data_IF_108195080698
#
_entry.id   IF_108195080698
#
_cell.length_a   1.000
_cell.length_b   1.000
_cell.length_c   1.000
_cell.angle_alpha   90.00
_cell.angle_beta   90.00
_cell.angle_gamma   90.00
#
_symmetry.space_group_name_H-M   'P 1'
#
loop_
_entity.id
_entity.type
_entity.pdbx_description
1 polymer ?
#
# COMPACT_ATOMS: atom_id res chain seq x y z
N UNK A 1 8.61 -6.68 -15.36
CA UNK A 1 7.45 -6.98 -15.27
C UNK A 1 6.47 -6.69 -14.28
N UNK A 2 5.25 -6.05 -14.50
CA UNK A 2 4.29 -5.08 -13.57
C UNK A 2 3.16 -6.12 -13.20
N UNK A 3 2.37 -5.66 -12.68
CA UNK A 3 1.06 -6.38 -12.31
C UNK A 3 0.01 -5.46 -13.27
N UNK A 4 -1.48 -5.64 -13.29
CA UNK A 4 -2.67 -5.11 -13.80
C UNK A 4 -2.95 -3.53 -13.22
N UNK A 5 -2.66 -3.36 -11.79
CA UNK A 5 -3.10 -2.22 -11.00
C UNK A 5 -2.43 -0.96 -11.51
N UNK A 6 -1.52 -0.34 -12.08
CA UNK A 6 -1.24 0.75 -12.56
C UNK A 6 -1.94 1.54 -13.72
N UNK A 7 -2.33 0.55 -14.57
CA UNK A 7 -3.09 0.85 -16.33
C UNK A 7 -4.47 0.77 -15.66
N UNK A 8 -5.24 0.03 -15.15
CA UNK A 8 -6.56 0.07 -14.45
C UNK A 8 -6.81 1.06 -13.36
N UNK A 9 -6.20 1.61 -12.49
CA UNK A 9 -6.35 2.57 -11.71
C UNK A 9 -6.23 4.33 -12.63
N UNK A 10 -5.29 4.16 -13.90
CA UNK A 10 -4.74 5.11 -14.46
C UNK A 10 -6.02 5.17 -15.94
N UNK A 11 -6.90 4.44 -16.15
CA UNK A 11 -8.27 4.36 -16.96
C UNK A 11 -9.56 4.25 -16.09
N UNK A 12 -9.66 4.00 -15.07
CA UNK A 12 -10.76 3.50 -14.77
C UNK A 12 -10.95 4.92 -13.53
N UNK A 13 -10.31 5.29 -12.93
CA UNK A 13 -10.27 6.33 -12.06
C UNK A 13 -11.42 6.97 -12.09
N UNK A 14 -11.97 7.39 -10.74
CA UNK A 14 -13.30 8.04 -10.49
C UNK A 14 -12.92 9.18 -9.46
N UNK A 15 -13.61 10.35 -9.56
CA UNK A 15 -13.11 11.59 -8.50
C UNK A 15 -13.22 11.02 -7.32
N UNK A 16 -13.41 11.25 -6.04
CA UNK A 16 -13.30 10.96 -5.33
C UNK A 16 -13.13 9.87 -4.66
N UNK A 17 -13.27 8.68 -5.39
CA UNK A 17 -13.74 7.21 -4.82
C UNK A 17 -11.62 6.84 -4.92
N UNK A 18 -11.20 5.42 -4.33
CA UNK A 18 -10.35 4.66 -4.69
C UNK A 18 -11.62 3.40 -5.59
N UNK A 19 -9.97 2.81 -6.71
CA UNK A 19 -10.88 1.32 -6.87
C UNK A 19 -10.09 0.37 -6.32
N UNK A 20 -11.40 -0.73 -5.54
CA UNK A 20 -10.94 -1.83 -5.35
C UNK A 20 -10.88 -2.82 -6.63
N UNK A 21 -9.79 -3.34 -7.11
CA UNK A 21 -9.21 -4.34 -7.89
C UNK A 21 -9.33 -6.10 -7.56
N UNK A 22 -10.12 -6.62 -8.15
CA UNK A 22 -9.76 -8.22 -8.14
C UNK A 22 -8.97 -8.49 -9.42
N UNK A 23 -7.37 -8.77 -9.19
CA UNK A 23 -6.76 -8.84 -10.11
C UNK A 23 -6.54 -10.21 -10.77
N UNK A 24 -7.29 -10.91 -10.59
CA UNK A 24 -7.77 -12.27 -11.09
C UNK A 24 -9.22 -12.16 -12.51
N UNK A 25 -10.18 -11.76 -11.47
CA UNK A 25 -11.27 -11.34 -12.52
C UNK A 25 -11.36 -10.56 -13.04
N UNK A 26 -10.45 -9.34 -12.90
CA UNK A 26 -10.40 -7.91 -13.52
C UNK A 26 -11.53 -6.96 -13.17
N UNK A 27 -12.62 -7.82 -12.43
CA UNK A 27 -13.36 -6.76 -11.56
C UNK A 27 -13.40 -5.73 -10.76
N UNK A 28 -13.91 -4.66 -11.17
CA UNK A 28 -13.81 -3.62 -10.10
C UNK A 28 -15.11 -2.89 -9.44
N UNK A 29 -14.70 -2.03 -8.32
CA UNK A 29 -15.89 -1.48 -7.78
C UNK A 29 -14.90 -0.36 -7.41
N UNK A 30 -15.97 0.93 -7.64
CA UNK A 30 -15.32 2.01 -6.94
C UNK A 30 -15.97 2.01 -5.67
N UNK A 31 -15.04 2.52 -4.88
CA UNK A 31 -14.95 2.72 -3.04
C UNK A 31 -14.99 4.33 -2.72
N UNK A 32 -15.72 5.02 -2.17
CA UNK A 32 -15.89 6.55 -1.70
C UNK A 32 -14.80 6.75 -0.89
N UNK A 33 -13.60 7.31 -0.49
CA UNK A 33 -13.14 8.13 0.39
C UNK A 33 -13.88 7.92 1.70
N UNK A 34 -12.97 7.67 2.88
CA UNK A 34 -14.11 8.46 4.25
C UNK A 34 -14.18 9.60 4.14
N UNK A 35 -15.45 10.26 4.33
CA UNK A 35 -15.60 11.96 4.74
C UNK A 35 -14.48 12.63 5.26
N UNK A 36 -13.97 13.62 4.90
CA UNK A 36 -13.27 14.74 5.40
C UNK A 36 -12.05 14.40 5.85
N UNK A 37 -11.40 12.94 4.70
CA UNK A 37 -10.52 12.77 4.52
C UNK A 37 -9.10 13.27 3.31
N UNK A 38 -7.59 13.03 3.56
CA UNK A 38 -7.19 13.37 1.79
C UNK A 38 -6.19 12.66 2.13
N UNK A 39 -5.76 11.92 0.52
CA UNK A 39 -4.31 11.19 0.83
C UNK A 39 -3.19 11.96 0.51
N UNK A 40 -2.34 11.87 1.66
CA UNK A 40 -0.82 12.44 1.07
C UNK A 40 0.77 11.90 1.31
N UNK A 41 0.77 11.85 -0.18
CA UNK A 41 1.99 11.20 -0.74
C UNK A 41 3.18 11.83 -0.41
N UNK A 42 3.92 10.77 0.10
CA UNK A 42 5.51 11.30 1.08
C UNK A 42 6.40 10.71 0.26
N UNK A 43 7.21 11.50 -0.91
CA UNK A 43 8.14 11.12 -1.70
C UNK A 43 9.35 11.21 -0.44
N UNK A 44 10.12 10.01 -0.23
CA UNK A 44 11.37 9.63 0.50
C UNK A 44 12.88 10.90 0.13
N UNK A 45 12.52 11.17 -1.17
CA UNK A 45 14.14 11.48 -1.89
C UNK A 45 14.96 10.42 -2.52
N UNK A 46 14.71 9.13 -2.12
CA UNK A 46 15.52 8.23 -2.37
C UNK A 46 14.86 7.38 -3.63
N UNK A 47 15.73 6.91 -4.53
CA UNK A 47 15.42 6.87 -5.82
C UNK A 47 16.16 4.88 -5.82
N UNK A 48 15.89 4.14 -6.45
CA UNK A 48 16.53 2.94 -6.37
C UNK A 48 17.47 2.49 -8.36
N UNK A 49 18.36 2.30 -7.87
CA UNK A 49 19.28 1.34 -9.00
C UNK A 49 18.65 -0.63 -8.65
N UNK A 50 18.37 -1.15 -10.03
CA UNK A 50 18.20 -2.53 -9.85
C UNK A 50 17.13 -3.17 -9.25
N UNK A 51 15.85 -2.14 -9.33
CA UNK A 51 14.33 -3.30 -8.74
C UNK A 51 14.70 -4.73 -9.19
N UNK A 52 14.64 -4.81 -10.36
CA UNK A 52 13.76 -5.87 -11.06
C UNK A 52 14.34 -7.59 -10.55
N UNK A 53 15.98 -7.19 -10.04
CA UNK A 53 15.94 -8.55 -9.64
C UNK A 53 15.67 -9.06 -8.11
N UNK A 54 15.39 -7.90 -7.35
CA UNK A 54 14.74 -8.25 -5.59
C UNK A 54 13.20 -8.59 -6.21
N UNK A 55 12.59 -7.78 -6.75
CA UNK A 55 11.27 -8.00 -7.84
C UNK A 55 10.85 -9.54 -7.76
N UNK A 56 11.70 -9.82 -8.84
CA UNK A 56 11.63 -11.21 -9.45
C UNK A 56 11.85 -12.29 -8.39
N UNK A 57 13.01 -11.96 -7.26
CA UNK A 57 13.13 -12.63 -6.55
C UNK A 57 11.97 -13.30 -5.35
N UNK A 58 11.17 -12.07 -5.09
CA UNK A 58 9.93 -11.90 -4.36
C UNK A 58 8.43 -12.83 -5.21
N UNK A 59 8.68 -12.73 -6.38
CA UNK A 59 8.00 -13.16 -6.77
C UNK A 59 7.80 -14.68 -7.02
N UNK A 60 9.43 -15.46 -7.10
CA UNK A 60 9.70 -16.95 -7.04
C UNK A 60 9.62 -17.45 -6.05
N UNK A 61 9.73 -16.57 -4.65
CA UNK A 61 9.18 -17.35 -3.22
C UNK A 61 7.42 -17.39 -3.20
N UNK A 62 6.94 -16.72 -3.70
CA UNK A 62 5.69 -16.33 -3.45
C UNK A 62 5.24 -17.95 -5.05
N UNK A 63 5.81 -18.27 -5.91
CA UNK A 63 5.37 -19.13 -6.58
C UNK A 63 5.49 -20.56 -5.89
N UNK A 64 6.64 -20.66 -5.06
CA UNK A 64 7.45 -21.69 -4.56
C UNK A 64 6.74 -22.11 -3.08
N UNK A 65 5.71 -20.74 -2.63
CA UNK A 65 4.71 -20.93 -1.32
C UNK A 65 3.46 -21.80 -1.99
N UNK A 66 2.96 -20.94 -3.42
CA UNK A 66 1.45 -21.44 -4.29
C UNK A 66 1.77 -22.73 -4.40
N UNK A 67 3.22 -23.12 -5.28
CA UNK A 67 2.99 -25.12 -5.35
C UNK A 67 3.12 -25.64 -4.21
N UNK A 68 3.67 -25.11 -2.95
CA UNK A 68 3.35 -26.21 -1.63
C UNK A 68 2.30 -26.27 -1.27
N UNK A 69 1.24 -25.32 -1.37
CA UNK A 69 -0.25 -25.66 -1.06
C UNK A 69 -1.10 -25.95 -2.35
N UNK A 70 -0.05 -26.66 -3.28
CA UNK A 70 -1.17 -27.06 -4.41
C UNK A 70 -1.54 -26.28 -5.15
N UNK A 71 -1.61 -25.31 -5.37
CA UNK A 71 -2.66 -24.22 -5.79
C UNK A 71 -2.05 -23.34 -6.78
N UNK A 72 -2.38 -22.19 -8.13
CA UNK A 72 -2.11 -21.62 -8.61
C UNK A 72 -1.46 -20.31 -8.53
N UNK A 73 -1.88 -19.76 -7.30
CA UNK A 73 -1.90 -18.75 -6.82
C UNK A 73 -1.94 -18.86 -5.05
N UNK A 74 -0.99 -17.84 -4.33
CA UNK A 74 -1.84 -17.70 -3.12
C UNK A 74 -3.22 -17.46 -2.77
N UNK A 75 -3.98 -16.69 -3.72
CA UNK A 75 -5.16 -15.72 -3.18
C UNK A 75 -6.65 -17.55 -3.44
N UNK A 76 -5.88 -18.48 -3.26
CA UNK A 76 -6.69 -19.76 -2.94
C UNK A 76 -6.42 -20.67 -1.83
N UNK A 77 -5.47 -19.81 -1.29
CA UNK A 77 -4.30 -20.35 0.67
C UNK A 77 -6.00 -19.59 1.04
N UNK A 78 -6.84 -20.00 2.27
CA UNK A 78 -7.32 -19.36 3.21
C UNK A 78 -6.35 -19.14 4.70
N UNK A 79 -6.71 -18.26 4.97
CA UNK A 79 -5.87 -17.96 6.49
C UNK A 79 -6.06 -19.21 7.17
N UNK A 80 -7.23 -20.04 7.48
CA UNK A 80 -6.54 -21.11 8.21
C UNK A 80 -6.05 -22.42 7.65
N UNK A 81 -6.21 -21.99 6.39
CA UNK A 81 -5.54 -23.29 5.61
C UNK A 81 -4.18 -22.61 5.69
N UNK A 82 -3.57 -22.14 5.64
CA UNK A 82 -2.10 -20.98 6.36
C UNK A 82 -1.46 -21.57 7.21
N UNK A 83 -2.62 -21.30 8.37
CA UNK A 83 -2.15 -21.50 9.60
C UNK A 83 -1.77 -23.05 10.25
N UNK A 84 -2.80 -23.75 9.37
CA UNK A 84 -2.77 -25.01 9.49
C UNK A 84 -1.43 -26.05 9.07
N UNK A 85 -1.37 -25.72 7.82
CA UNK A 85 -0.36 -26.13 6.75
C UNK A 85 0.97 -25.93 6.46
N UNK A 86 1.52 -24.54 7.05
CA UNK A 86 2.23 -23.78 6.80
C UNK A 86 3.48 -24.41 7.22
N UNK A 87 3.92 -24.87 8.19
CA UNK A 87 4.91 -25.50 9.04
C UNK A 87 5.90 -26.37 8.13
N UNK A 88 5.28 -26.59 7.21
CA UNK A 88 6.63 -27.68 6.19
C UNK A 88 7.18 -26.70 5.30
N UNK A 89 7.10 -24.92 5.03
CA UNK A 89 8.00 -23.65 4.43
C UNK A 89 8.62 -23.20 5.39
N UNK A 90 9.97 -23.25 4.25
CA UNK A 90 11.42 -22.35 4.65
C UNK A 90 10.42 -20.87 5.46
N UNK A 91 11.17 -20.74 6.43
CA UNK A 91 11.19 -19.12 6.94
C UNK A 91 10.97 -18.11 6.02
N UNK A 92 11.65 -17.60 5.26
CA UNK A 92 11.49 -16.73 3.75
C UNK A 92 10.39 -16.95 3.53
N UNK A 93 10.18 -18.07 2.48
CA UNK A 93 8.99 -18.68 1.72
C UNK A 93 7.44 -18.76 2.88
N UNK A 94 7.60 -19.24 4.12
CA UNK A 94 6.58 -18.79 5.07
C UNK A 94 6.16 -17.22 5.05
N UNK A 95 7.20 -16.35 5.30
CA UNK A 95 6.93 -15.16 5.58
C UNK A 95 6.33 -14.59 4.14
N UNK A 96 6.96 -14.42 3.17
CA UNK A 96 6.52 -13.92 1.83
C UNK A 96 4.80 -14.48 1.61
N UNK A 97 4.51 -15.85 1.79
CA UNK A 97 3.05 -16.29 2.39
C UNK A 97 2.45 -15.65 3.14
N UNK A 98 2.83 -14.89 3.95
CA UNK A 98 1.79 -14.91 5.02
C UNK A 98 1.37 -13.64 4.65
N UNK A 99 2.44 -12.30 4.16
CA UNK A 99 2.09 -11.44 3.79
C UNK A 99 1.02 -11.20 2.44
N UNK A 100 1.06 -12.09 1.69
CA UNK A 100 0.19 -12.02 0.50
C UNK A 100 -1.11 -12.61 1.22
N UNK A 101 -1.40 -13.54 1.66
CA UNK A 101 -2.55 -13.92 2.09
C UNK A 101 -3.04 -12.67 3.12
N UNK A 102 -2.39 -12.50 4.15
CA UNK A 102 -3.43 -11.40 4.88
C UNK A 102 -3.32 -9.93 4.00
N UNK A 103 -2.61 -9.96 3.43
CA UNK A 103 -2.67 -8.45 2.40
C UNK A 103 -4.08 -8.05 1.93
N UNK A 104 -4.35 -9.73 0.55
CA UNK A 104 -5.43 -9.54 0.37
C UNK A 104 -6.56 -9.31 1.20
N UNK A 105 -6.94 -10.25 2.26
CA UNK A 105 -7.57 -9.87 3.42
C UNK A 105 -7.49 -8.54 3.60
N UNK A 106 -6.85 -8.31 4.12
CA UNK A 106 -6.83 -6.66 4.52
C UNK A 106 -7.22 -5.54 3.21
N UNK A 107 -7.36 -5.68 2.33
CA UNK A 107 -7.02 -4.80 0.83
C UNK A 107 -8.87 -4.93 1.13
N UNK A 108 -9.98 -6.22 1.46
CA UNK A 108 -11.17 -6.16 1.60
C UNK A 108 -11.42 -5.85 2.28
N UNK A 109 -10.91 -5.36 3.71
CA UNK A 109 -11.12 -5.08 5.07
C UNK A 109 -11.19 -3.49 4.86
N UNK A 110 -10.20 -3.39 4.32
CA UNK A 110 -9.98 -1.73 3.90
C UNK A 110 -11.15 -1.27 3.09
N UNK A 111 -11.53 -1.42 1.79
CA UNK A 111 -12.65 -1.19 1.02
C UNK A 111 -14.22 -1.32 2.18
N UNK A 112 -14.16 -2.29 2.56
CA UNK A 112 -15.48 -2.31 3.66
C UNK A 112 -14.97 -1.07 4.29
N UNK A 113 -14.12 -0.72 5.42
CA UNK A 113 -13.96 0.21 6.02
C UNK A 113 -13.90 1.53 5.18
N UNK A 114 -13.71 1.60 4.19
CA UNK A 114 -13.88 2.88 3.33
C UNK A 114 -15.24 3.17 3.12
N UNK A 115 -16.15 1.87 2.34
CA UNK A 115 -17.42 2.27 2.20
C UNK A 115 -18.98 2.41 3.30
N UNK A 116 -17.86 2.52 4.64
CA UNK A 116 -18.51 3.09 6.04
C UNK A 116 -18.78 3.91 6.63
N UNK A 117 -17.14 4.62 5.77
CA UNK A 117 -16.69 6.09 6.39
C UNK A 117 -15.79 5.59 7.63
N UNK A 118 -15.05 4.64 7.77
CA UNK A 118 -14.19 4.79 8.84
C UNK A 118 -12.62 4.49 8.48
N UNK A 119 -12.22 5.92 9.08
CA UNK A 119 -11.07 6.11 8.44
C UNK A 119 -10.07 5.75 9.37
N UNK A 120 -10.20 5.84 10.66
CA UNK A 120 -9.39 4.71 11.55
C UNK A 120 -9.49 4.01 11.75
N UNK A 121 -10.15 2.99 11.36
CA UNK A 121 -9.99 1.21 10.70
C UNK A 121 -8.99 1.16 9.49
N UNK A 122 -9.15 2.17 8.52
CA UNK A 122 -8.59 2.16 7.46
C UNK A 122 -7.11 2.76 7.92
N UNK A 123 -7.01 3.71 8.66
CA UNK A 123 -6.19 4.13 8.91
C UNK A 123 -4.85 2.70 9.81
N UNK A 124 -5.64 2.27 10.46
CA UNK A 124 -4.99 0.78 11.14
C UNK A 124 -4.72 -0.40 9.91
N UNK A 125 -4.90 -0.41 9.15
CA UNK A 125 -4.79 -1.45 8.13
C UNK A 125 -4.19 -0.96 7.30
N UNK A 126 -3.99 0.48 7.14
CA UNK A 126 -3.08 1.27 6.51
C UNK A 126 -1.17 0.59 6.77
N UNK A 127 -1.19 0.86 8.53
CA UNK A 127 -0.38 0.96 9.74
C UNK A 127 0.25 -0.76 9.42
N UNK A 128 -0.92 -1.63 9.51
CA UNK A 128 -0.79 -3.34 9.72
C UNK A 128 -0.15 -3.60 8.48
N UNK A 129 -0.80 -3.26 7.37
CA UNK A 129 0.31 -3.40 5.79
C UNK A 129 1.63 -3.22 5.51
N UNK A 130 1.59 -1.90 6.12
CA UNK A 130 3.38 -1.44 6.47
C UNK A 130 4.00 -2.28 7.38
N UNK A 131 3.53 -2.90 8.19
CA UNK A 131 4.46 -3.58 9.23
C UNK A 131 4.36 -4.98 8.61
N UNK A 132 3.34 -5.85 7.54
CA UNK A 132 3.91 -6.43 6.65
C UNK A 132 4.80 -6.79 5.93
N UNK A 133 4.47 -5.25 5.01
CA UNK A 133 5.71 -5.09 4.01
C UNK A 133 7.10 -5.15 4.29
N UNK A 134 7.15 -4.28 5.82
CA UNK A 134 8.83 -4.83 6.45
C UNK A 134 9.00 -5.46 6.86
N UNK A 135 7.97 -6.55 7.68
CA UNK A 135 8.78 -7.31 8.56
C UNK A 135 8.01 -9.16 8.11
N UNK A 136 7.44 -9.22 6.57
CA UNK A 136 7.22 -9.97 6.17
C UNK A 136 7.41 -10.26 5.07
N UNK A 137 7.39 -9.50 4.24
CA UNK A 137 7.36 -9.29 2.93
C UNK A 137 9.00 -8.43 2.64
N UNK A 138 9.34 -7.63 3.43
CA UNK A 138 11.19 -7.03 3.39
C UNK A 138 11.14 -6.57 2.14
N UNK A 139 10.14 -5.61 1.99
CA UNK A 139 9.78 -4.43 0.64
C UNK A 139 9.99 -2.75 0.95
N UNK A 140 10.19 -2.85 1.90
CA UNK A 140 10.33 -1.39 2.40
C UNK A 140 11.82 -0.81 2.64
N UNK A 141 12.49 0.09 3.40
CA UNK A 141 13.40 0.60 3.27
C UNK A 141 13.48 1.45 4.71
N UNK A 142 15.07 2.09 5.16
CA UNK A 142 14.94 2.69 6.43
C UNK A 142 14.29 4.26 6.49
N UNK A 143 14.44 4.39 4.88
CA UNK A 143 14.07 6.06 4.74
C UNK A 143 12.29 5.60 4.71
N UNK A 144 11.85 4.70 3.82
CA UNK A 144 10.36 4.58 3.84
C UNK A 144 9.65 4.21 5.84
N UNK A 145 10.72 3.39 6.58
CA UNK A 145 10.23 3.14 7.74
C UNK A 145 10.40 4.48 8.72
N UNK A 146 11.27 5.75 8.59
CA UNK A 146 11.31 6.79 9.16
C UNK A 146 9.82 7.33 8.72
N UNK A 147 10.03 7.78 7.07
CA UNK A 147 8.78 8.27 6.97
C UNK A 147 7.67 8.10 7.20
N UNK A 148 6.94 6.80 7.32
CA UNK A 148 5.66 6.19 7.73
C UNK A 148 5.63 6.32 9.27
N UNK A 149 6.87 6.17 10.29
CA UNK A 149 7.06 6.81 11.62
C UNK A 149 7.08 8.52 11.84
N UNK A 150 7.08 9.28 10.80
CA UNK A 150 6.63 10.86 10.74
C UNK A 150 5.44 10.93 10.70
N UNK A 151 4.93 10.56 9.70
CA UNK A 151 3.38 10.70 9.31
C UNK A 151 3.06 10.21 10.91
N UNK A 152 2.72 8.71 11.07
CA UNK A 152 1.89 8.24 12.07
C UNK A 152 2.01 9.36 13.23
N UNK A 153 3.48 9.79 13.83
CA UNK A 153 3.19 10.94 14.88
C UNK A 153 2.75 12.23 14.54
N UNK A 154 2.45 12.50 13.04
CA UNK A 154 2.32 13.93 12.66
C UNK A 154 0.79 13.93 12.93
N UNK A 155 0.00 15.33 13.40
CA UNK A 155 -1.11 15.16 13.58
C UNK A 155 -2.37 15.24 12.42
N UNK A 156 -3.13 14.20 12.64
CA UNK A 156 -4.35 14.38 12.24
C UNK A 156 -4.45 12.98 10.70
N UNK A 157 -3.29 12.44 11.03
CA UNK A 157 -2.55 10.80 10.36
C UNK A 157 -3.83 9.77 11.32
N UNK A 158 -4.06 9.25 10.21
CA UNK A 158 -4.88 7.97 11.07
C UNK A 158 -4.25 6.82 10.62
N UNK A 159 -2.77 6.93 9.52
CA UNK A 159 -2.35 6.00 9.39
C UNK A 159 -1.63 5.89 8.60
N UNK A 160 -0.24 5.18 8.12
CA UNK A 160 0.62 5.65 6.86
C UNK A 160 1.39 4.35 6.48
N UNK A 161 1.74 4.03 5.49
CA UNK A 161 2.19 2.98 4.16
C UNK A 161 3.39 3.42 3.56
N UNK A 162 4.15 2.63 3.34
CA UNK A 162 4.81 2.54 2.04
C UNK A 162 3.88 2.39 0.70
N UNK A 163 4.36 2.70 -0.08
CA UNK A 163 3.41 2.41 -1.39
C UNK A 163 4.14 2.28 -2.59
N UNK A 164 3.76 1.49 -3.55
CA UNK A 164 4.35 0.83 -5.00
C UNK A 164 5.48 -0.31 -4.76
N UNK A 165 6.21 -0.15 -5.47
CA UNK A 165 7.15 -1.23 -5.79
C UNK A 165 8.45 -1.64 -4.34
N UNK A 166 8.14 -0.87 -3.40
CA UNK A 166 8.62 -0.91 -2.20
C UNK A 166 10.25 -0.53 -2.24
N UNK A 167 11.05 -0.83 -1.46
CA UNK A 167 12.86 -0.65 -1.27
C UNK A 167 13.19 0.88 -1.18
N UNK A 168 12.18 1.94 -1.94
CA UNK A 168 12.65 3.38 -2.25
C UNK A 168 11.55 4.04 -2.26
N UNK A 169 11.08 5.39 -2.57
CA UNK A 169 10.14 6.42 -3.46
C UNK A 169 9.56 6.99 -2.19
N UNK A 170 7.81 6.33 -2.05
CA UNK A 170 6.98 7.12 -1.86
C UNK A 170 6.78 6.31 -0.66
N UNK A 171 5.54 6.78 0.35
CA UNK A 171 4.67 6.59 1.40
C UNK A 171 3.40 7.20 1.17
N UNK A 172 1.86 6.69 1.40
CA UNK A 172 1.05 7.29 1.32
C UNK A 172 0.69 6.87 3.20
N UNK A 173 -0.33 8.57 3.40
CA UNK A 173 -1.19 8.81 4.61
C UNK A 173 -2.17 9.11 4.36
N UNK A 174 -3.39 8.57 5.33
CA UNK A 174 -4.72 9.03 5.09
C UNK A 174 -4.81 10.04 6.34
N UNK A 175 -5.10 10.77 6.04
CA UNK A 175 -5.48 12.53 6.73
C UNK A 175 -6.27 13.09 6.97
N UNK A 176 -7.07 13.74 7.95
CA UNK A 176 -7.75 14.53 8.43
C UNK A 176 -7.33 15.76 7.16
N UNK A 177 -8.50 16.15 6.38
CA UNK A 177 -7.96 17.04 5.14
C UNK A 177 -7.76 18.46 6.09
N UNK A 178 -9.09 19.02 7.03
CA UNK A 178 -8.27 20.47 7.43
C UNK A 178 -6.86 20.59 8.01
N UNK A 179 -6.18 19.29 8.19
CA UNK A 179 -4.85 19.04 8.79
C UNK A 179 -3.73 19.06 7.79
N UNK A 180 -4.26 18.99 6.79
CA UNK A 180 -3.57 18.49 5.17
C UNK A 180 -1.86 19.04 5.55
N UNK A 181 -2.37 20.72 5.66
CA UNK A 181 -0.79 21.51 5.63
C UNK A 181 -0.05 21.57 6.53
N UNK A 182 -0.52 21.26 8.03
CA UNK A 182 -0.01 20.87 9.17
C UNK A 182 1.21 19.67 8.81
N UNK A 183 0.31 18.81 8.71
CA UNK A 183 0.70 17.26 8.49
C UNK A 183 1.56 17.53 7.77
N UNK A 184 1.34 17.70 6.59
CA UNK A 184 3.06 18.16 5.38
C UNK A 184 4.09 18.69 5.78
N UNK A 185 4.15 19.94 6.32
CA UNK A 185 4.95 20.54 7.51
C UNK A 185 5.69 19.66 8.33
N UNK A 186 4.56 18.95 9.16
CA UNK A 186 5.57 18.71 10.21
C UNK A 186 6.37 17.21 9.74
N UNK A 187 5.45 16.60 9.00
CA UNK A 187 6.23 15.45 8.50
C UNK A 187 7.36 15.93 7.46
N UNK A 188 7.35 16.80 6.99
CA UNK A 188 8.77 17.38 5.98
C UNK A 188 10.02 17.34 7.07
N UNK A 189 9.14 18.46 8.27
CA UNK A 189 10.04 18.31 9.42
C UNK A 189 11.50 17.60 9.98
N UNK A 190 9.87 16.82 10.38
CA UNK A 190 10.76 15.50 11.48
C UNK A 190 11.53 14.22 10.29
N UNK A 191 10.89 14.39 9.03
CA UNK A 191 11.82 13.41 8.22
C UNK A 191 13.25 14.32 7.86
N UNK A 192 13.27 15.25 7.60
CA UNK A 192 14.60 15.85 6.99
C UNK A 192 15.33 16.30 8.28
N UNK A 193 15.17 15.97 9.59
CA UNK A 193 15.77 15.88 10.67
C UNK A 193 16.38 14.49 10.85
N UNK A 194 15.78 13.67 10.95
CA UNK A 194 16.09 12.45 11.31
C UNK A 194 16.52 11.89 10.33
N UNK A 195 17.06 12.10 9.06
CA UNK A 195 17.69 11.64 7.83
C UNK A 195 18.40 12.46 6.71
N UNK A 196 18.51 13.04 7.03
CA UNK A 196 18.84 14.71 6.39
C UNK A 196 18.95 14.64 4.85
N UNK A 197 17.46 14.12 4.48
CA UNK A 197 17.12 14.33 3.26
C UNK A 197 16.14 15.35 2.91
N UNK A 198 15.95 16.02 2.35
CA UNK A 198 14.60 16.93 1.74
C UNK A 198 13.62 16.15 1.05
N UNK A 199 12.27 15.52 1.71
CA UNK A 199 11.36 15.13 1.10
C UNK A 199 10.48 15.93 0.19
N UNK A 200 9.74 15.39 -0.90
CA UNK A 200 8.61 15.86 -1.65
C UNK A 200 7.07 15.09 -0.90
N UNK A 201 6.23 16.69 -0.47
CA UNK A 201 4.79 16.04 0.07
C UNK A 201 3.85 16.22 -0.95
N UNK A 202 2.98 15.52 -1.58
CA UNK A 202 1.99 16.11 -1.96
C UNK A 202 0.62 15.42 -1.70
N UNK A 203 -0.07 16.67 -1.75
CA UNK A 203 -1.67 16.31 -0.71
C UNK A 203 -2.45 16.31 -2.15
N UNK A 204 -2.83 14.83 -2.31
CA UNK A 204 -3.37 13.95 -3.19
C UNK A 204 -5.23 14.16 -3.41
N UNK A 205 -6.25 14.56 -3.84
CA UNK A 205 -7.62 13.82 -4.04
C UNK A 205 -7.40 13.33 -4.97
N UNK A 206 -8.33 12.07 -4.69
CA UNK A 206 -8.98 10.78 -5.60
C UNK A 206 -9.66 11.65 -7.27
N UNK A 207 -8.66 11.43 -8.02
CA UNK A 207 -9.52 12.12 -9.79
C UNK A 207 -9.73 11.06 -10.77
N UNK A 208 -10.53 11.51 -11.65
CA UNK A 208 -11.18 10.69 -12.97
C UNK A 208 -9.88 10.42 -13.59
N UNK A 209 -10.56 9.04 -13.79
CA UNK A 209 -9.34 8.33 -15.11
C UNK A 209 -9.20 9.49 -16.53
N UNK A 210 -8.42 8.36 -17.03
CA UNK A 210 -8.52 9.12 -18.84
C UNK A 210 -9.65 9.10 -19.15
N UNK A 211 -9.65 9.86 -19.78
CA UNK A 211 -10.69 10.66 -20.15
C UNK A 211 -10.33 12.17 -21.72
N UNK A 212 -11.45 12.08 -22.46
CA UNK A 212 -11.47 12.88 -23.69
C UNK A 212 -12.13 13.90 -23.37
N UNK A 213 -11.82 15.41 -23.51
CA UNK A 213 -12.04 16.83 -23.63
C UNK A 213 -12.25 16.92 -24.94
N UNK A 214 -13.66 17.79 -25.33
CA UNK A 214 -13.74 18.54 -26.58
C UNK A 214 -13.29 20.06 -26.61
N UNK A 215 -12.31 20.55 -27.11
CA UNK A 215 -11.61 21.69 -26.74
C UNK A 215 -12.77 22.67 -27.74
N UNK A 216 -13.75 23.34 -27.16
CA UNK A 216 -14.25 24.32 -28.17
C UNK A 216 -13.91 25.81 -28.56
#
# INVERSE_FOLDING_TARGET
NCGIMDQMISAAGEADHALLIDCRSLQTTSVPLPHGTVAVILDTSTRRGLVDSAYNERRAQCEAAARYFGVPALRDVSLERFEAEAGGLDEVTLRRARHIITENARTVAAADAMARGDAAEMGRLMDASHASMRDDFEISGPELNVMVDCARQAPGCFGARMTGGGFAGCAVALVQADRADEFAARVSADYEAATGLTPAIYISVASNGASVEELR
#
